data_IF_999721033723
#
_entry.id   IF_999721033723
#
_cell.length_a   1.000
_cell.length_b   1.000
_cell.length_c   1.000
_cell.angle_alpha   90.00
_cell.angle_beta   90.00
_cell.angle_gamma   90.00
#
_symmetry.space_group_name_H-M   'P 1'
#
loop_
_entity.id
_entity.type
_entity.pdbx_description
1 polymer ?
#
# COMPACT_ATOMS: atom_id res chain seq x y z
N UNK A 1 1.35 33.62 -16.60
CA UNK A 1 2.01 34.30 -17.67
C UNK A 1 2.75 33.75 -18.63
N UNK A 2 3.98 33.04 -18.62
CA UNK A 2 4.60 32.22 -19.30
C UNK A 2 3.57 31.39 -20.35
N UNK A 3 2.85 30.59 -19.63
CA UNK A 3 1.84 29.75 -20.49
C UNK A 3 0.86 30.74 -21.57
N UNK A 4 0.03 32.23 -20.84
CA UNK A 4 -0.65 32.77 -21.19
C UNK A 4 -0.12 33.46 -22.43
N UNK A 5 1.69 33.74 -22.51
CA UNK A 5 2.29 34.13 -23.54
C UNK A 5 2.85 33.66 -24.59
N UNK A 6 3.50 32.06 -24.20
CA UNK A 6 3.60 30.65 -24.86
C UNK A 6 2.45 30.67 -25.84
N UNK A 7 1.11 30.21 -25.40
CA UNK A 7 -0.27 30.35 -25.83
C UNK A 7 -0.50 31.23 -26.86
N UNK A 8 -0.67 32.41 -26.67
CA UNK A 8 -0.58 33.48 -27.17
C UNK A 8 0.33 34.06 -28.48
N UNK A 9 1.35 33.53 -28.05
CA UNK A 9 2.56 33.61 -29.13
C UNK A 9 2.42 32.65 -30.17
N UNK A 10 1.49 31.44 -29.82
CA UNK A 10 1.63 30.25 -30.90
C UNK A 10 0.15 30.83 -32.00
N UNK A 11 -0.34 31.29 -31.04
CA UNK A 11 -2.31 31.72 -31.41
C UNK A 11 -1.68 32.10 -32.46
N UNK A 12 -0.75 34.13 -32.13
CA UNK A 12 -0.81 34.88 -33.27
C UNK A 12 0.08 34.87 -34.63
N UNK A 13 0.97 33.44 -34.29
CA UNK A 13 1.65 33.28 -35.40
C UNK A 13 1.87 32.23 -36.46
N UNK A 14 1.08 32.38 -37.73
CA UNK A 14 0.54 30.92 -37.87
C UNK A 14 2.18 30.04 -39.09
N UNK A 15 2.65 29.54 -37.96
CA UNK A 15 3.40 28.69 -38.55
C UNK A 15 3.55 27.53 -39.29
N UNK A 16 1.96 27.56 -40.11
CA UNK A 16 1.87 26.50 -40.58
C UNK A 16 1.55 25.18 -39.82
N UNK A 17 1.58 25.42 -38.56
CA UNK A 17 1.52 24.31 -37.58
C UNK A 17 -0.03 24.06 -37.32
N UNK A 18 -0.54 22.39 -37.05
CA UNK A 18 -1.77 22.06 -36.96
C UNK A 18 -2.05 22.62 -35.79
N UNK A 19 -3.60 23.19 -35.06
CA UNK A 19 -4.00 23.70 -34.07
C UNK A 19 -3.48 22.77 -32.82
N UNK A 20 -3.61 21.54 -33.23
CA UNK A 20 -3.61 20.08 -32.25
C UNK A 20 -1.90 20.30 -31.83
N UNK A 21 -0.94 20.57 -32.86
CA UNK A 21 0.50 20.99 -31.90
C UNK A 21 0.70 21.74 -30.66
N UNK A 22 -0.72 22.20 -30.46
CA UNK A 22 -0.60 22.81 -29.38
C UNK A 22 -0.44 21.76 -27.99
N UNK A 23 -0.97 20.85 -28.26
CA UNK A 23 -1.47 19.74 -27.16
C UNK A 23 0.70 19.12 -26.54
N UNK A 24 1.25 19.30 -27.69
CA UNK A 24 2.80 19.06 -27.44
C UNK A 24 3.33 19.65 -26.07
N UNK A 25 2.17 20.89 -25.79
CA UNK A 25 3.24 21.82 -24.74
C UNK A 25 2.24 20.93 -23.51
N UNK A 26 1.52 20.59 -23.09
CA UNK A 26 1.05 20.10 -21.66
C UNK A 26 1.17 18.93 -21.70
N UNK A 27 1.35 18.29 -22.82
CA UNK A 27 2.06 16.79 -22.47
C UNK A 27 3.81 16.83 -22.09
N UNK A 28 4.54 17.82 -22.59
CA UNK A 28 5.68 17.97 -22.17
C UNK A 28 5.76 18.50 -20.79
N UNK A 29 5.10 19.39 -20.48
CA UNK A 29 4.99 20.08 -18.90
C UNK A 29 4.51 19.04 -18.23
N UNK A 30 3.00 18.04 -18.44
CA UNK A 30 3.15 16.64 -17.96
C UNK A 30 4.54 15.83 -17.64
N UNK A 31 5.01 15.69 -18.36
CA UNK A 31 6.25 14.44 -18.19
C UNK A 31 7.27 15.28 -17.09
N UNK A 32 7.35 16.69 -17.58
CA UNK A 32 8.96 17.80 -16.58
C UNK A 32 8.02 17.38 -15.04
N UNK A 33 6.37 17.54 -15.21
CA UNK A 33 6.20 17.77 -13.52
C UNK A 33 6.63 16.65 -12.91
N UNK A 34 6.21 15.22 -13.72
CA UNK A 34 6.50 13.87 -13.22
C UNK A 34 7.96 13.52 -12.92
N UNK A 35 8.74 14.33 -13.66
CA UNK A 35 10.10 14.12 -13.81
C UNK A 35 10.24 15.23 -12.46
N UNK A 36 9.89 16.31 -12.37
CA UNK A 36 10.32 16.95 -10.96
C UNK A 36 10.14 16.23 -9.87
N UNK A 37 8.73 15.33 -9.61
CA UNK A 37 8.25 14.96 -8.46
C UNK A 37 8.73 13.59 -8.09
N UNK A 38 9.46 12.83 -9.52
CA UNK A 38 10.35 11.82 -9.12
C UNK A 38 11.83 12.14 -8.48
N UNK A 39 12.48 13.47 -9.11
CA UNK A 39 13.40 13.99 -8.60
C UNK A 39 13.21 14.32 -6.98
N UNK A 40 12.19 14.63 -6.43
CA UNK A 40 12.02 15.99 -5.60
C UNK A 40 12.42 16.87 -5.57
N UNK A 41 12.59 17.74 -6.88
CA UNK A 41 13.51 18.61 -7.22
C UNK A 41 12.01 19.78 -6.73
N UNK A 42 12.41 20.61 -5.78
CA UNK A 42 11.58 21.47 -5.71
C UNK A 42 12.15 22.65 -6.35
N UNK A 43 11.25 23.52 -7.65
CA UNK A 43 12.03 24.25 -8.59
C UNK A 43 11.40 25.92 -7.99
N UNK A 44 10.51 25.83 -6.82
CA UNK A 44 10.06 27.18 -6.01
C UNK A 44 11.79 27.39 -4.86
N UNK A 45 12.56 26.84 -4.63
CA UNK A 45 13.24 27.30 -3.75
C UNK A 45 12.80 27.76 -2.44
N UNK A 46 11.43 27.88 -2.36
CA UNK A 46 11.08 27.98 -0.89
C UNK A 46 9.87 27.21 -0.61
N UNK A 47 8.95 27.27 0.55
CA UNK A 47 7.60 27.26 0.74
C UNK A 47 6.63 27.42 0.24
N UNK A 48 6.29 26.56 -0.36
CA UNK A 48 4.75 27.39 -1.69
C UNK A 48 3.57 26.84 -1.07
N UNK A 49 2.54 27.95 -0.08
CA UNK A 49 1.02 27.70 0.57
C UNK A 49 0.24 27.67 -0.63
N UNK A 50 -0.28 26.61 -0.54
CA UNK A 50 -1.41 26.63 -1.67
C UNK A 50 -2.69 26.37 -0.97
N UNK A 51 -3.86 27.43 -1.64
CA UNK A 51 -4.73 27.25 -0.78
C UNK A 51 -5.90 26.44 -1.65
N UNK A 52 -6.19 25.50 -1.37
CA UNK A 52 -7.36 24.32 -1.89
C UNK A 52 -8.57 25.50 -2.18
N UNK A 53 -9.31 25.23 -3.59
CA UNK A 53 -10.86 25.91 -3.91
C UNK A 53 -11.06 25.92 -2.45
N UNK A 54 -12.13 27.26 -2.23
CA UNK A 54 -13.58 26.91 -1.14
C UNK A 54 -12.95 26.28 -0.03
N UNK A 55 -11.38 26.24 0.74
CA UNK A 55 -11.23 26.33 1.80
C UNK A 55 -10.25 27.52 2.23
N UNK A 56 -10.75 28.03 3.57
CA UNK A 56 -9.46 29.14 4.34
C UNK A 56 -8.63 28.47 4.36
N UNK A 57 -8.25 27.12 5.21
CA UNK A 57 -7.01 26.75 5.20
C UNK A 57 -6.37 26.54 4.07
N UNK A 58 -4.86 27.25 3.61
CA UNK A 58 -3.75 27.04 3.66
C UNK A 58 -3.00 25.92 3.39
N UNK A 59 -2.65 24.87 2.97
CA UNK A 59 -1.70 23.70 3.01
C UNK A 59 -0.18 23.73 2.26
N UNK A 60 1.02 23.31 2.83
CA UNK A 60 1.98 23.10 1.93
C UNK A 60 2.15 22.75 0.94
N UNK A 61 2.40 23.15 -0.48
CA UNK A 61 2.86 22.43 -1.72
C UNK A 61 3.29 21.49 -1.50
N UNK A 62 3.14 20.19 -1.63
CA UNK A 62 3.99 18.67 -2.01
C UNK A 62 4.32 18.99 -2.60
N UNK A 63 5.68 19.27 -3.44
CA UNK A 63 6.49 19.14 -4.93
C UNK A 63 6.06 17.68 -5.22
N UNK A 64 6.20 16.91 -4.26
CA UNK A 64 6.50 15.22 -5.02
C UNK A 64 5.04 14.74 -5.20
N UNK A 65 3.79 15.06 -4.31
CA UNK A 65 2.76 14.88 -4.51
C UNK A 65 1.93 15.19 -5.26
N UNK A 66 1.72 16.66 -5.60
CA UNK A 66 1.05 17.20 -6.05
C UNK A 66 1.40 17.78 -8.05
N UNK A 67 3.34 17.79 -7.87
CA UNK A 67 3.48 17.28 -9.22
C UNK A 67 3.22 16.24 -10.10
N UNK A 68 3.16 15.12 -9.48
CA UNK A 68 3.32 13.52 -9.80
C UNK A 68 1.80 13.56 -10.34
N UNK A 69 0.53 14.03 -9.29
CA UNK A 69 -0.75 14.40 -9.48
C UNK A 69 -0.75 15.04 -10.60
N UNK A 70 -0.53 16.22 -10.92
CA UNK A 70 -1.42 17.35 -11.50
C UNK A 70 -0.67 16.71 -13.12
N UNK A 71 1.07 16.67 -12.86
CA UNK A 71 1.76 16.42 -14.29
C UNK A 71 1.21 15.13 -14.72
N UNK A 72 0.69 13.68 -14.21
CA UNK A 72 0.38 12.67 -15.09
C UNK A 72 -1.37 13.27 -15.62
N UNK A 73 -2.16 13.97 -15.19
CA UNK A 73 -3.46 14.83 -15.50
C UNK A 73 -3.27 15.27 -16.87
N UNK A 74 -2.03 16.64 -16.53
CA UNK A 74 -1.53 17.42 -17.53
C UNK A 74 -1.59 16.54 -19.08
N UNK A 75 -0.45 15.45 -18.96
CA UNK A 75 0.12 14.61 -19.68
C UNK A 75 -1.47 13.58 -20.11
N UNK A 76 -2.21 13.11 -19.78
CA UNK A 76 -3.27 12.47 -20.05
C UNK A 76 -4.23 12.72 -20.74
N UNK A 77 -4.50 14.25 -20.10
CA UNK A 77 -5.74 14.73 -20.76
C UNK A 77 -5.26 15.24 -22.20
N UNK A 78 -4.23 15.68 -21.99
CA UNK A 78 -3.47 16.34 -23.62
C UNK A 78 -3.21 14.58 -24.58
N UNK A 79 -2.89 14.28 -23.75
CA UNK A 79 -1.80 12.69 -24.54
C UNK A 79 -3.62 12.36 -25.39
N UNK A 80 -4.65 11.96 -24.64
CA UNK A 80 -6.11 11.58 -25.43
C UNK A 80 -6.75 12.07 -26.89
N UNK A 81 -6.32 13.73 -26.96
CA UNK A 81 -7.02 14.09 -28.31
C UNK A 81 -5.90 14.27 -28.91
N UNK A 82 -4.62 14.16 -28.55
CA UNK A 82 -3.52 14.19 -29.30
C UNK A 82 -2.64 12.55 -30.45
N UNK A 83 -3.16 11.76 -29.45
CA UNK A 83 -3.13 10.53 -29.83
C UNK A 83 -4.21 10.58 -31.27
N UNK A 84 -5.38 10.88 -31.24
CA UNK A 84 -6.45 10.78 -32.10
C UNK A 84 -5.75 11.34 -33.30
N UNK A 85 -5.46 12.39 -33.22
CA UNK A 85 -4.74 13.81 -33.86
C UNK A 85 -3.69 13.06 -34.90
N UNK A 86 -2.68 12.37 -34.41
CA UNK A 86 -1.61 11.87 -35.20
C UNK A 86 -2.08 10.24 -35.59
N UNK A 87 -3.00 10.03 -35.59
CA UNK A 87 -3.75 8.33 -35.93
C UNK A 87 -3.22 7.43 -35.49
N UNK A 88 -2.67 7.32 -34.16
CA UNK A 88 -1.81 6.51 -33.23
C UNK A 88 -2.75 5.80 -32.05
N UNK A 89 -3.35 5.09 -32.78
CA UNK A 89 -4.63 4.64 -32.07
C UNK A 89 -4.40 3.73 -30.26
N UNK A 90 -3.30 3.23 -30.58
CA UNK A 90 -2.23 2.89 -29.05
C UNK A 90 -1.64 3.99 -28.50
N UNK A 91 -1.60 4.60 -28.79
CA UNK A 91 -0.57 5.43 -27.98
C UNK A 91 -1.32 5.81 -27.05
N UNK A 92 -2.52 6.47 -26.74
CA UNK A 92 -3.31 6.70 -25.41
C UNK A 92 -2.87 5.32 -24.12
N UNK A 93 -3.55 4.81 -24.94
CA UNK A 93 -3.71 3.45 -23.58
C UNK A 93 -1.95 3.05 -23.72
N UNK A 94 -1.05 3.15 -24.54
CA UNK A 94 0.56 2.80 -23.78
C UNK A 94 0.71 3.81 -22.98
N UNK A 95 0.18 5.29 -23.10
CA UNK A 95 0.88 6.18 -22.35
C UNK A 95 0.10 5.61 -20.70
N UNK A 96 -0.74 5.40 -20.69
CA UNK A 96 -1.48 5.33 -19.47
C UNK A 96 -0.56 4.09 -19.17
N UNK A 97 -0.08 2.77 -19.25
CA UNK A 97 0.54 2.05 -19.03
C UNK A 97 1.91 2.25 -18.35
N UNK A 98 2.73 2.92 -19.64
CA UNK A 98 4.09 3.76 -19.14
C UNK A 98 4.05 5.09 -17.86
N UNK A 99 2.97 5.65 -17.70
CA UNK A 99 2.91 6.39 -16.43
C UNK A 99 2.43 5.09 -15.24
N UNK A 100 1.68 4.84 -15.31
CA UNK A 100 1.21 3.65 -14.24
C UNK A 100 2.37 3.00 -13.95
N UNK A 101 3.41 2.21 -14.86
CA UNK A 101 4.32 1.61 -14.58
C UNK A 101 5.53 2.57 -13.95
N UNK A 102 5.58 3.77 -14.37
CA UNK A 102 6.41 4.72 -13.51
C UNK A 102 6.02 4.68 -12.06
N UNK A 103 4.53 5.09 -12.12
CA UNK A 103 4.11 5.20 -10.67
C UNK A 103 4.58 3.86 -10.05
N UNK A 104 3.87 2.82 -10.19
CA UNK A 104 4.37 2.10 -9.52
C UNK A 104 5.43 1.62 -8.79
N UNK A 105 7.25 1.42 -9.53
CA UNK A 105 7.96 1.49 -9.22
C UNK A 105 8.46 2.60 -8.05
N UNK A 106 8.01 4.06 -8.41
CA UNK A 106 8.11 5.02 -7.50
C UNK A 106 7.27 4.79 -6.17
N UNK A 107 6.10 4.32 -6.49
CA UNK A 107 5.32 4.34 -5.23
C UNK A 107 5.77 2.95 -4.10
N UNK A 108 5.96 1.81 -4.80
CA UNK A 108 6.52 0.63 -3.79
C UNK A 108 7.72 1.14 -3.43
N UNK A 109 9.02 1.61 -3.89
CA UNK A 109 10.10 2.45 -4.01
C UNK A 109 10.44 3.08 -2.43
N UNK A 110 9.34 3.87 -2.39
CA UNK A 110 9.13 5.10 -1.32
C UNK A 110 7.78 4.78 -0.74
N UNK A 111 6.67 3.99 -0.68
CA UNK A 111 5.99 3.92 0.05
C UNK A 111 4.63 4.81 0.02
N UNK A 112 4.60 5.40 -1.37
CA UNK A 112 3.30 6.23 -1.45
C UNK A 112 1.91 5.69 -1.81
N UNK A 113 1.40 5.61 -1.13
CA UNK A 113 -0.30 4.85 -1.49
C UNK A 113 -0.61 5.50 -2.71
N UNK A 114 -0.63 6.74 -2.72
CA UNK A 114 -1.76 7.06 -3.77
C UNK A 114 -0.74 6.79 -5.15
N UNK A 115 0.25 6.89 -5.17
CA UNK A 115 0.81 6.31 -6.63
C UNK A 115 0.64 4.81 -7.18
N UNK A 116 1.11 3.48 -5.74
CA UNK A 116 0.53 2.53 -5.83
C UNK A 116 -1.34 2.45 -6.62
N UNK A 117 -2.22 2.91 -5.77
CA UNK A 117 -3.50 3.33 -6.35
C UNK A 117 -3.79 3.62 -7.93
N UNK A 118 -3.36 5.27 -8.09
CA UNK A 118 -2.96 5.42 -9.53
C UNK A 118 -2.13 4.32 -10.67
N UNK A 119 -1.49 3.05 -10.16
CA UNK A 119 -1.17 2.10 -11.08
C UNK A 119 -1.92 1.04 -10.92
N UNK A 120 -2.61 1.16 -9.47
CA UNK A 120 -3.09 -0.48 -9.66
C UNK A 120 -4.23 -0.25 -10.54
N UNK A 121 -4.86 1.10 -10.61
CA UNK A 121 -6.29 1.45 -11.72
C UNK A 121 -5.43 1.85 -13.28
N UNK A 122 -4.46 1.90 -13.26
CA UNK A 122 -3.84 2.98 -14.65
C UNK A 122 -3.30 1.64 -15.26
N UNK A 123 -2.36 1.04 -14.89
CA UNK A 123 -1.90 -0.25 -15.90
C UNK A 123 -2.81 -0.86 -16.52
N UNK A 124 -3.89 -1.96 -15.86
CA UNK A 124 -4.80 -2.95 -16.34
C UNK A 124 -5.74 -1.89 -17.44
N UNK A 125 -6.53 -0.62 -17.13
CA UNK A 125 -6.86 0.13 -17.64
C UNK A 125 -6.03 0.50 -19.34
N UNK A 126 -5.18 0.79 -19.08
CA UNK A 126 -4.23 0.93 -20.50
C UNK A 126 -4.26 0.03 -21.17
N UNK A 127 -3.82 -1.52 -20.61
CA UNK A 127 -4.14 -2.18 -21.05
C UNK A 127 -5.10 -2.46 -22.16
N UNK A 128 -5.82 -2.27 -21.30
CA UNK A 128 -7.69 -2.90 -22.00
C UNK A 128 -8.40 -1.73 -23.12
N UNK A 129 -7.60 -0.03 -23.04
CA UNK A 129 -7.69 0.75 -23.51
C UNK A 129 -6.56 0.19 -24.93
N UNK A 130 -5.48 -0.02 -24.69
CA UNK A 130 -4.71 -0.54 -26.20
C UNK A 130 -5.32 -1.67 -26.54
N UNK A 131 -5.49 -2.88 -26.25
CA UNK A 131 -6.78 -3.97 -26.90
C UNK A 131 -7.72 -3.47 -27.11
N UNK A 132 -8.64 -2.34 -27.00
CA UNK A 132 -9.81 -2.04 -27.90
C UNK A 132 -9.23 -1.33 -28.97
N UNK A 133 -8.27 -0.59 -29.37
CA UNK A 133 -7.52 0.13 -30.19
C UNK A 133 -7.21 -0.98 -31.47
N UNK A 134 -7.10 -2.30 -31.12
CA UNK A 134 -6.51 -3.49 -32.54
C UNK A 134 -7.45 -4.49 -32.32
N UNK A 135 -8.23 -4.77 -31.27
CA UNK A 135 -9.65 -5.62 -31.49
C UNK A 135 -8.82 -6.88 -31.43
N UNK A 136 -9.47 -8.28 -32.16
CA UNK A 136 -9.54 -9.74 -31.90
C UNK A 136 -8.78 -9.98 -31.11
N UNK A 137 -7.48 -10.55 -31.50
CA UNK A 137 -6.51 -11.46 -30.82
C UNK A 137 -5.64 -10.46 -29.83
N UNK A 138 -5.17 -9.66 -30.37
CA UNK A 138 -4.54 -8.36 -29.35
C UNK A 138 -5.65 -8.07 -28.11
N UNK A 139 -6.23 -8.27 -28.52
CA UNK A 139 -7.60 -7.39 -27.22
C UNK A 139 -7.61 -8.59 -26.00
N UNK A 140 -8.09 -9.70 -26.70
CA UNK A 140 -7.60 -10.96 -25.62
C UNK A 140 -6.37 -11.08 -25.10
N UNK A 141 -5.26 -10.47 -25.68
CA UNK A 141 -3.87 -10.77 -25.46
C UNK A 141 -3.80 -9.49 -24.18
N UNK A 142 -4.22 -8.30 -24.40
CA UNK A 142 -4.12 -7.18 -23.61
C UNK A 142 -4.84 -7.62 -22.13
N UNK A 143 -6.07 -8.06 -22.28
CA UNK A 143 -6.93 -8.49 -21.46
C UNK A 143 -5.90 -9.53 -19.98
N UNK A 144 -5.60 -10.55 -21.00
CA UNK A 144 -4.99 -11.46 -20.28
C UNK A 144 -3.57 -10.82 -19.73
N UNK A 145 -2.82 -9.99 -20.19
CA UNK A 145 -1.82 -8.99 -19.58
C UNK A 145 -2.42 -7.96 -18.56
N UNK A 146 -3.65 -7.73 -18.54
CA UNK A 146 -4.54 -7.22 -17.15
C UNK A 146 -4.61 -7.64 -16.14
N UNK A 147 -5.26 -8.48 -16.37
CA UNK A 147 -5.22 -9.93 -15.40
C UNK A 147 -4.27 -10.17 -14.70
N UNK A 148 -3.31 -10.16 -15.80
CA UNK A 148 -1.45 -10.62 -14.91
C UNK A 148 -1.11 -9.23 -14.07
N UNK A 149 -1.21 -8.74 -14.71
CA UNK A 149 -1.14 -6.96 -13.92
C UNK A 149 -1.78 -7.09 -12.40
N UNK A 150 -2.62 -7.40 -12.43
CA UNK A 150 -3.80 -7.43 -11.08
C UNK A 150 -3.10 -8.13 -10.28
N UNK A 151 -2.59 -9.21 -10.81
CA UNK A 151 -2.15 -11.06 -9.97
C UNK A 151 -0.50 -10.32 -9.31
N UNK A 152 0.00 -9.84 -10.61
CA UNK A 152 1.18 -8.96 -9.69
C UNK A 152 1.17 -8.07 -8.71
N UNK A 153 0.14 -7.03 -8.92
CA UNK A 153 -0.01 -6.05 -7.54
C UNK A 153 -0.25 -6.72 -6.61
N UNK A 154 -1.81 -7.19 -6.50
CA UNK A 154 -1.51 -8.11 -5.66
C UNK A 154 -0.64 -8.82 -4.76
N UNK A 155 0.14 -9.17 -5.42
CA UNK A 155 1.10 -10.24 -4.50
C UNK A 155 2.38 -8.81 -3.90
N UNK A 156 2.37 -8.02 -4.58
CA UNK A 156 3.27 -6.70 -4.27
C UNK A 156 2.52 -6.03 -3.47
N UNK A 157 1.11 -6.18 -3.28
CA UNK A 157 0.11 -5.31 -1.80
C UNK A 157 0.31 -6.85 -0.75
N UNK A 158 0.53 -8.03 -1.30
CA UNK A 158 0.40 -8.72 0.25
C UNK A 158 1.56 -9.51 0.78
N UNK A 159 2.72 -8.71 -0.26
CA UNK A 159 4.03 -9.40 0.46
C UNK A 159 4.33 -7.91 1.30
N UNK A 160 3.88 -6.98 0.96
CA UNK A 160 4.32 -6.15 2.05
C UNK A 160 3.34 -5.83 3.54
N UNK A 161 2.39 -6.29 3.60
CA UNK A 161 0.95 -6.69 4.21
C UNK A 161 1.53 -7.57 5.51
N UNK A 162 3.18 -8.53 5.46
CA UNK A 162 3.25 -9.71 6.20
C UNK A 162 2.73 -11.24 5.92
N UNK A 163 1.58 -10.65 4.70
CA UNK A 163 1.55 -11.93 4.34
C UNK A 163 2.37 -12.23 3.43
N UNK A 164 3.45 -12.87 3.52
CA UNK A 164 4.64 -13.63 2.58
C UNK A 164 3.20 -15.01 2.28
N UNK A 165 3.01 -14.87 0.86
CA UNK A 165 2.54 -15.99 -0.15
C UNK A 165 3.71 -16.64 0.04
N UNK A 166 4.35 -17.33 0.56
CA UNK A 166 5.64 -18.00 0.47
C UNK A 166 6.54 -18.61 1.25
N UNK A 167 5.28 -19.66 2.42
CA UNK A 167 5.77 -20.92 2.90
C UNK A 167 4.83 -21.78 2.84
N UNK A 168 5.07 -22.58 1.76
CA UNK A 168 4.13 -24.12 2.02
C UNK A 168 5.40 -24.95 0.93
N UNK A 169 6.54 -24.31 1.49
CA UNK A 169 7.78 -26.05 0.75
C UNK A 169 7.55 -26.66 2.07
N UNK A 170 6.60 -27.48 2.07
CA UNK A 170 6.59 -28.77 3.18
C UNK A 170 7.97 -29.38 2.82
N UNK A 171 8.58 -29.16 4.00
CA UNK A 171 9.80 -29.59 4.86
C UNK A 171 10.64 -28.66 5.04
N UNK A 172 10.68 -27.04 4.68
CA UNK A 172 11.37 -26.09 5.64
C UNK A 172 11.41 -25.60 6.90
N UNK A 173 11.80 -25.77 7.88
CA UNK A 173 11.51 -25.51 9.02
C UNK A 173 10.94 -23.89 9.29
N UNK A 174 9.69 -23.50 9.84
CA UNK A 174 9.14 -22.43 9.78
C UNK A 174 10.72 -21.23 10.24
N UNK A 175 11.31 -20.34 9.64
CA UNK A 175 12.05 -19.49 9.89
C UNK A 175 11.73 -18.53 11.19
N UNK A 176 11.87 -19.24 11.92
CA UNK A 176 11.44 -18.34 13.21
C UNK A 176 12.74 -17.62 13.22
N UNK A 177 12.18 -16.18 13.14
CA UNK A 177 13.39 -15.30 13.32
C UNK A 177 13.34 -14.98 14.92
N UNK A 178 15.33 -15.27 15.03
CA UNK A 178 15.35 -15.50 16.38
C UNK A 178 15.38 -14.00 17.02
N UNK A 179 14.40 -13.61 17.60
CA UNK A 179 14.50 -12.29 18.11
C UNK A 179 13.73 -12.81 19.46
N UNK A 180 14.95 -13.13 20.50
CA UNK A 180 15.00 -13.43 21.85
C UNK A 180 15.76 -14.46 22.03
N UNK A 181 16.53 -15.17 21.97
CA UNK A 181 16.95 -15.90 22.49
C UNK A 181 18.52 -15.70 22.69
N UNK A 182 18.30 -15.46 24.01
CA UNK A 182 19.79 -15.08 24.78
C UNK A 182 20.57 -16.69 24.46
N UNK A 183 22.15 -15.84 23.79
CA UNK A 183 23.07 -17.43 24.04
C UNK A 183 23.00 -17.58 25.27
N UNK A 184 23.43 -18.93 25.37
CA UNK A 184 24.08 -19.23 26.25
C UNK A 184 25.32 -19.54 26.31
N UNK A 185 26.28 -18.55 27.10
CA UNK A 185 27.62 -18.62 27.61
C UNK A 185 28.06 -19.38 27.84
N UNK A 186 29.43 -20.11 27.32
CA UNK A 186 29.93 -21.52 28.11
C UNK A 186 30.26 -21.85 29.08
N UNK A 187 29.85 -23.02 29.60
CA UNK A 187 31.51 -23.80 30.47
C UNK A 187 30.59 -24.98 30.28
N UNK A 188 31.11 -26.25 31.06
CA UNK A 188 31.46 -27.31 30.77
C UNK A 188 31.21 -28.62 30.46
N UNK A 189 30.45 -29.75 30.10
CA UNK A 189 31.40 -31.24 29.58
C UNK A 189 30.44 -31.47 30.74
N UNK A 190 29.55 -32.68 30.31
CA UNK A 190 30.06 -34.34 30.64
C UNK A 190 28.77 -35.13 29.83
N UNK A 191 29.44 -35.88 28.96
CA UNK A 191 29.13 -37.09 28.47
C UNK A 191 28.12 -37.92 29.22
N UNK A 192 27.25 -38.38 28.06
CA UNK A 192 27.05 -39.54 27.57
C UNK A 192 25.89 -40.34 26.88
N UNK A 193 25.66 -40.84 25.82
CA UNK A 193 24.84 -42.11 25.10
C UNK A 193 23.61 -42.26 24.76
N UNK A 194 23.50 -42.10 23.40
CA UNK A 194 22.37 -42.37 22.27
C UNK A 194 22.36 -44.28 23.53
N UNK A 195 21.18 -44.90 22.55
CA UNK A 195 20.11 -45.29 21.47
C UNK A 195 18.98 -45.38 21.83
N UNK A 196 17.65 -45.70 20.92
CA UNK A 196 17.28 -46.80 20.52
C UNK A 196 16.24 -46.83 19.28
N UNK A 197 16.47 -47.11 18.23
CA UNK A 197 15.46 -47.64 17.33
C UNK A 197 13.75 -48.24 17.49
N UNK A 198 12.60 -48.47 17.28
CA UNK A 198 12.49 -48.28 15.71
C UNK A 198 11.26 -49.10 15.58
N UNK A 199 10.19 -48.87 14.66
CA UNK A 199 9.03 -50.19 14.25
C UNK A 199 7.19 -49.45 14.53
N UNK A 200 6.87 -49.82 13.69
CA UNK A 200 6.76 -50.34 13.02
C UNK A 200 5.13 -49.78 12.55
N UNK A 201 4.39 -49.55 10.69
CA UNK A 201 3.30 -49.50 10.42
C UNK A 201 1.77 -50.34 10.64
N UNK A 202 0.80 -49.73 9.99
CA UNK A 202 0.02 -50.40 9.01
C UNK A 202 -1.65 -50.66 9.83
N UNK A 203 -2.44 -50.13 9.82
CA UNK A 203 -4.24 -50.15 9.50
C UNK A 203 -4.60 -51.61 9.11
N UNK A 204 -6.01 -51.70 8.73
CA UNK A 204 -7.35 -51.16 9.19
C UNK A 204 -8.35 -52.01 9.13
N UNK A 205 -9.76 -51.66 9.36
CA UNK A 205 -11.06 -52.45 9.02
C UNK A 205 -11.38 -52.67 10.18
N UNK A 206 -12.93 -52.24 10.75
CA UNK A 206 -14.14 -52.67 10.15
C UNK A 206 -15.44 -51.59 10.88
N UNK A 207 -16.43 -52.04 9.83
CA UNK A 207 -17.89 -51.80 9.91
C UNK A 207 -18.54 -49.99 10.14
N UNK A 208 -19.13 -49.91 9.29
CA UNK A 208 -20.17 -48.91 9.49
C UNK A 208 -21.93 -49.71 9.35
N UNK A 209 -23.40 -49.54 9.93
CA UNK A 209 -23.59 -48.18 9.40
C UNK A 209 -24.50 -47.42 10.05
N UNK A 210 -25.17 -46.34 8.97
CA UNK A 210 -26.43 -45.67 9.22
C UNK A 210 -26.73 -44.84 10.87
N UNK A 211 -27.84 -43.53 10.23
CA UNK A 211 -28.64 -42.61 10.68
C UNK A 211 -28.87 -41.75 12.25
N UNK A 212 -29.12 -41.09 12.31
CA UNK A 212 -30.08 -39.54 12.07
C UNK A 212 -29.45 -38.39 11.79
N UNK A 213 -29.84 -37.27 11.58
CA UNK A 213 -30.19 -35.88 11.56
C UNK A 213 -30.87 -35.93 12.69
N UNK A 214 -30.04 -34.73 13.63
CA UNK A 214 -30.47 -34.49 14.92
C UNK A 214 -30.14 -32.27 14.84
N UNK A 215 -31.50 -31.25 14.89
CA UNK A 215 -30.86 -30.16 14.21
C UNK A 215 -29.93 -29.47 15.43
N UNK A 216 -29.14 -28.68 14.93
CA UNK A 216 -28.57 -28.13 15.83
C UNK A 216 -29.19 -26.50 16.17
N UNK A 217 -29.29 -26.63 17.49
CA UNK A 217 -30.32 -25.34 18.01
C UNK A 217 -29.34 -24.17 17.86
N UNK A 218 -29.49 -22.88 17.57
CA UNK A 218 -29.03 -22.21 17.40
C UNK A 218 -28.34 -21.24 18.93
N UNK A 219 -27.24 -21.24 18.97
CA UNK A 219 -26.42 -21.22 20.26
C UNK A 219 -25.86 -19.55 19.64
N UNK A 220 -26.72 -18.51 20.46
CA UNK A 220 -26.05 -16.99 20.17
C UNK A 220 -24.88 -16.96 20.92
N UNK A 221 -23.67 -16.56 19.64
CA UNK A 221 -22.22 -16.45 20.54
C UNK A 221 -21.99 -15.87 21.59
N UNK A 222 -21.36 -16.48 22.77
CA UNK A 222 -21.29 -15.68 24.43
C UNK A 222 -19.80 -14.26 23.52
N UNK A 223 -19.75 -13.58 24.03
CA UNK A 223 -18.65 -12.71 23.52
C UNK A 223 -17.35 -13.24 24.16
N UNK A 224 -16.69 -13.20 23.21
CA UNK A 224 -15.02 -13.97 23.47
C UNK A 224 -14.14 -12.96 24.47
N UNK A 225 -14.12 -13.69 25.44
CA UNK A 225 -13.34 -12.75 26.73
C UNK A 225 -11.70 -12.29 25.82
N UNK A 226 -11.37 -11.31 25.97
CA UNK A 226 -10.41 -10.97 25.63
C UNK A 226 -8.99 -11.86 26.08
N UNK A 227 -8.33 -12.45 25.21
CA UNK A 227 -7.12 -13.32 25.99
C UNK A 227 -5.73 -12.07 26.08
N UNK A 228 -5.52 -12.56 27.59
CA UNK A 228 -4.56 -11.56 28.05
C UNK A 228 -3.27 -11.64 27.50
N UNK A 229 -2.46 -10.14 27.18
CA UNK A 229 -2.13 -10.03 25.88
C UNK A 229 -0.26 -10.66 26.26
N UNK A 230 0.15 -11.09 25.32
CA UNK A 230 1.81 -11.61 25.74
C UNK A 230 2.78 -10.60 25.85
N UNK A 231 2.31 -9.07 26.36
CA UNK A 231 3.01 -8.41 27.11
C UNK A 231 2.74 -7.14 27.54
N UNK A 232 2.92 -6.74 28.49
CA UNK A 232 2.05 -4.97 29.06
C UNK A 232 3.41 -4.76 30.24
N UNK A 233 2.82 -3.28 29.96
CA UNK A 233 4.65 -2.38 29.76
C UNK A 233 4.87 -1.97 31.09
N UNK A 234 3.57 -2.59 32.37
CA UNK A 234 4.08 -1.75 33.55
C UNK A 234 5.06 -2.60 34.13
N UNK A 235 5.61 -3.81 33.83
CA UNK A 235 6.41 -4.61 34.80
C UNK A 235 7.94 -4.94 33.43
N UNK A 236 8.19 -4.11 32.53
CA UNK A 236 8.96 -4.68 31.11
C UNK A 236 10.15 -3.45 32.01
N UNK A 237 11.47 -4.27 31.99
CA UNK A 237 12.58 -3.56 31.81
C UNK A 237 13.41 -2.52 30.87
N UNK A 238 12.28 -2.08 30.02
CA UNK A 238 12.51 -1.46 28.76
C UNK A 238 11.76 -0.46 28.30
N UNK A 239 12.13 0.65 28.01
CA UNK A 239 11.26 1.55 27.61
C UNK A 239 10.36 1.40 25.71
N UNK A 240 9.42 1.14 25.44
CA UNK A 240 8.75 1.10 24.21
C UNK A 240 8.75 2.73 23.87
N UNK A 241 9.60 3.32 22.70
CA UNK A 241 9.92 4.69 21.95
C UNK A 241 8.65 4.73 20.70
N UNK A 242 7.50 5.41 21.02
CA UNK A 242 6.52 5.77 20.00
C UNK A 242 7.03 6.57 18.91
N UNK A 243 7.32 6.33 17.74
CA UNK A 243 7.67 7.60 16.25
C UNK A 243 6.46 8.64 16.98
N UNK A 244 7.51 9.80 16.37
CA UNK A 244 6.83 11.02 16.59
C UNK A 244 5.08 11.55 16.13
N UNK A 245 5.04 10.68 14.96
CA UNK A 245 3.76 11.08 14.67
C UNK A 245 2.36 10.47 15.24
N UNK A 246 2.74 8.79 15.42
CA UNK A 246 1.54 8.38 16.78
C UNK A 246 1.45 9.45 17.88
N UNK A 247 2.72 9.59 18.49
CA UNK A 247 2.07 10.88 19.64
C UNK A 247 1.21 12.09 19.46
N UNK A 248 1.36 12.38 18.11
CA UNK A 248 0.96 13.97 17.71
C UNK A 248 -0.29 13.06 17.98
N UNK A 249 -0.94 12.28 16.70
CA UNK A 249 -2.50 11.72 16.90
C UNK A 249 -2.76 11.25 17.88
N UNK A 250 -1.90 10.65 18.99
CA UNK A 250 -2.66 10.57 20.40
C UNK A 250 -2.93 11.96 21.21
N UNK A 251 -2.17 12.77 21.09
CA UNK A 251 -2.28 14.09 21.73
C UNK A 251 -3.50 14.58 21.42
N UNK A 252 -3.78 14.49 19.75
CA UNK A 252 -4.80 15.00 19.13
C UNK A 252 -5.81 14.54 19.32
N UNK A 253 -6.15 13.13 19.50
CA UNK A 253 -7.66 12.55 20.26
C UNK A 253 -7.79 13.00 21.44
N UNK A 254 -6.50 13.06 22.25
CA UNK A 254 -7.04 13.38 23.86
C UNK A 254 -7.45 14.54 23.56
N UNK A 255 -7.33 15.45 22.93
CA UNK A 255 -7.59 17.08 22.94
C UNK A 255 -8.63 16.86 22.86
N UNK A 256 -8.96 16.32 21.51
CA UNK A 256 -10.50 16.39 20.58
C UNK A 256 -11.84 16.23 21.34
N UNK A 257 -11.43 14.88 21.80
CA UNK A 257 -12.62 14.44 22.25
C UNK A 257 -12.66 14.80 23.65
N UNK A 258 -14.33 15.23 24.23
CA UNK A 258 -14.69 16.04 25.28
C UNK A 258 -15.44 14.92 26.04
N UNK A 259 -15.82 13.88 25.32
CA UNK A 259 -17.13 13.01 25.82
C UNK A 259 -15.94 11.68 26.83
N UNK A 260 -14.78 11.74 26.83
CA UNK A 260 -13.87 10.64 27.21
C UNK A 260 -13.24 11.24 28.85
N UNK A 261 -13.25 10.77 29.71
CA UNK A 261 -12.43 11.41 30.40
C UNK A 261 -10.84 10.47 30.65
N UNK A 262 -10.22 11.28 29.78
CA UNK A 262 -8.94 10.25 29.56
C UNK A 262 -7.73 10.57 31.15
N UNK A 263 -8.22 10.80 32.26
CA UNK A 263 -7.71 10.99 33.52
C UNK A 263 -8.04 9.73 34.24
N UNK A 264 -9.10 9.11 33.69
CA UNK A 264 -9.52 8.04 33.87
C UNK A 264 -8.93 6.73 33.54
N UNK A 265 -8.18 6.68 32.53
CA UNK A 265 -7.67 6.14 31.14
C UNK A 265 -5.88 5.76 30.66
N UNK A 266 -5.38 5.06 31.32
CA UNK A 266 -4.13 5.05 30.52
C UNK A 266 -3.76 4.31 29.01
N UNK A 267 -3.07 4.59 28.52
CA UNK A 267 -2.90 3.94 27.33
C UNK A 267 -2.15 3.03 27.16
N UNK A 268 -2.28 1.42 27.19
CA UNK A 268 -1.64 0.76 27.06
C UNK A 268 -1.12 0.11 25.85
N UNK A 269 0.19 -0.66 25.82
CA UNK A 269 0.85 -0.70 24.16
C UNK A 269 0.97 -2.40 24.63
N UNK A 270 0.26 -3.36 23.92
CA UNK A 270 0.10 -4.88 23.93
C UNK A 270 0.51 -5.18 22.55
N UNK A 271 1.00 -6.53 22.44
CA UNK A 271 1.86 -6.92 21.53
C UNK A 271 0.48 -8.24 21.50
N UNK A 272 0.04 -8.72 20.39
CA UNK A 272 -1.49 -9.56 20.22
C UNK A 272 -0.55 -10.80 19.78
N UNK A 273 -1.39 -11.82 20.18
CA UNK A 273 -0.42 -13.37 19.94
C UNK A 273 -0.15 -13.61 18.19
N UNK A 274 -0.50 -12.58 17.15
CA UNK A 274 -0.35 -12.37 15.78
C UNK A 274 1.12 -11.60 15.89
N UNK A 275 1.16 -11.06 16.71
CA UNK A 275 2.52 -9.68 16.88
C UNK A 275 2.68 -8.39 16.44
N UNK A 276 0.69 -8.34 16.40
CA UNK A 276 0.92 -6.74 15.71
C UNK A 276 0.78 -5.94 17.18
N UNK A 277 1.72 -4.56 17.11
CA UNK A 277 1.62 -3.78 18.03
C UNK A 277 -0.04 -3.26 18.23
N UNK A 278 -0.43 -3.24 19.20
CA UNK A 278 -1.93 -3.12 19.40
C UNK A 278 -2.11 -1.16 20.67
N UNK A 279 -2.73 -0.58 20.70
CA UNK A 279 -3.13 0.65 21.30
C UNK A 279 -3.92 0.29 21.97
N UNK A 280 -3.88 -0.20 23.28
CA UNK A 280 -5.38 -0.26 23.91
C UNK A 280 -5.64 0.77 24.94
N UNK A 281 -6.59 1.08 25.89
CA UNK A 281 -6.65 1.71 26.76
C UNK A 281 -7.61 1.26 28.14
N UNK A 282 -6.83 1.34 29.01
CA UNK A 282 -7.45 0.68 30.36
C UNK A 282 -7.60 2.15 31.55
N UNK A 283 -8.63 1.45 32.39
CA UNK A 283 -9.04 2.03 33.43
C UNK A 283 -8.29 2.02 34.42
N UNK A 284 -7.58 3.57 34.71
CA UNK A 284 -6.43 3.61 35.82
C UNK A 284 -6.91 3.46 36.92
N UNK A 285 -6.54 2.32 37.95
CA UNK A 285 -7.18 1.87 39.32
C UNK A 285 -6.83 2.92 40.11
N UNK A 286 -7.25 3.70 40.22
CA UNK A 286 -7.65 5.03 41.72
C UNK A 286 -8.50 5.00 41.80
N UNK A 287 -9.29 4.10 42.28
CA UNK A 287 -10.60 4.31 42.95
C UNK A 287 -10.55 3.11 44.33
N UNK A 288 -9.90 3.37 45.59
CA UNK A 288 -9.75 3.35 46.83
C UNK A 288 -11.12 4.18 47.01
#
# INVERSE_FOLDING_TARGET
MVQTLTLESWLRHDFGLHSEDALVWPIAVGIVMVGLSWRRANPYGREVMVQAVGTSESEPFDTERDFGMFGSAFFLIAMFPYSEFIEVDFAFGASIVLLSLHHVIVGFGRDHGWRRLISLIGMPSGLIVTGVAYEGLIMVLMLFLASLTLIGQAVLYASRGGLEIGSTIEGAAPIVSDVGVSEPSPEPSKIKEEPTEVSEEAEPEDDVPSEEVDEEESVEPEPVKPQSPLFESEDALFGIRLEPNMMYNLREMISTNRTVDFSKWSPVLAISSNGSIVLNWEKSSEEE
#
